data_IF_045358260949
#
_entry.id   IF_045358260949
#
_cell.length_a   1.000
_cell.length_b   1.000
_cell.length_c   1.000
_cell.angle_alpha   90.00
_cell.angle_beta   90.00
_cell.angle_gamma   90.00
#
_symmetry.space_group_name_H-M   'P 1'
#
loop_
_entity.id
_entity.type
_entity.pdbx_description
1 polymer ?
#
# COMPACT_ATOMS: atom_id res chain seq x y z
N UNK A 1 26.42 52.24 6.38
CA UNK A 1 26.06 50.78 7.40
C UNK A 1 25.14 50.41 7.96
N UNK A 2 24.60 51.83 8.86
CA UNK A 2 23.40 51.53 9.73
C UNK A 2 22.51 52.00 8.88
N UNK A 3 22.05 52.83 7.89
CA UNK A 3 20.95 52.95 6.65
C UNK A 3 20.98 51.71 6.26
N UNK A 4 21.78 50.87 5.58
CA UNK A 4 21.27 49.42 4.86
C UNK A 4 20.94 48.43 6.14
N UNK A 5 21.15 48.19 6.97
CA UNK A 5 21.10 47.51 8.23
C UNK A 5 19.94 47.66 8.48
N UNK A 6 19.36 48.96 8.51
CA UNK A 6 17.82 49.45 8.76
C UNK A 6 16.58 48.95 7.69
N UNK A 7 17.61 49.02 6.26
CA UNK A 7 16.48 49.03 4.78
C UNK A 7 16.52 47.26 5.16
N UNK A 8 17.26 46.75 5.36
CA UNK A 8 17.23 45.13 5.45
C UNK A 8 16.57 44.86 6.38
N UNK A 9 16.25 45.11 7.93
CA UNK A 9 15.28 45.08 8.78
C UNK A 9 13.81 45.32 8.42
N UNK A 10 13.66 46.23 7.90
CA UNK A 10 12.13 46.39 7.43
C UNK A 10 12.29 45.79 6.09
N UNK A 11 13.00 45.60 4.97
CA UNK A 11 12.56 44.13 4.27
C UNK A 11 12.17 42.80 5.15
N UNK A 12 13.15 42.53 6.08
CA UNK A 12 12.91 41.20 6.89
C UNK A 12 11.64 40.70 7.49
N UNK A 13 11.28 42.23 7.61
CA UNK A 13 9.82 42.57 8.56
C UNK A 13 8.48 42.40 7.64
N UNK A 14 8.49 43.02 6.56
CA UNK A 14 7.72 43.53 5.53
C UNK A 14 7.45 41.71 4.58
N UNK A 15 8.65 40.94 4.33
CA UNK A 15 8.44 39.48 4.22
C UNK A 15 7.82 38.68 5.25
N UNK A 16 8.42 39.14 6.70
CA UNK A 16 7.67 37.83 7.16
C UNK A 16 5.95 38.47 7.65
N UNK A 17 5.49 39.51 7.45
CA UNK A 17 3.96 39.91 7.46
C UNK A 17 3.37 39.30 6.40
N UNK A 18 4.11 39.32 4.99
CA UNK A 18 3.26 38.50 4.21
C UNK A 18 3.01 37.36 3.99
N UNK A 19 4.01 36.33 4.62
CA UNK A 19 3.91 35.08 4.99
C UNK A 19 2.46 34.61 6.27
N UNK A 20 2.39 35.55 6.80
CA UNK A 20 1.38 35.46 7.61
C UNK A 20 0.04 35.99 7.66
N UNK A 21 -0.67 35.78 6.60
CA UNK A 21 -1.87 36.86 5.66
C UNK A 21 -2.47 35.59 4.77
N UNK A 22 -1.84 34.14 4.91
CA UNK A 22 -2.98 32.86 4.21
C UNK A 22 -4.17 33.13 5.39
N UNK A 23 -5.16 33.12 5.15
CA UNK A 23 -6.51 33.16 5.82
C UNK A 23 -7.41 31.33 5.12
N UNK A 24 -7.68 31.41 6.18
CA UNK A 24 -8.53 29.71 6.13
C UNK A 24 -9.31 29.77 5.02
N UNK A 25 -9.71 30.69 4.56
CA UNK A 25 -10.29 30.76 3.23
C UNK A 25 -9.71 30.36 2.44
N UNK A 26 -8.22 31.01 1.82
CA UNK A 26 -7.52 30.69 0.87
C UNK A 26 -6.95 29.30 0.94
N UNK A 27 -6.52 28.56 2.04
CA UNK A 27 -6.81 27.12 2.36
C UNK A 27 -7.55 26.42 1.39
N UNK A 28 -8.86 26.82 1.56
CA UNK A 28 -10.09 25.81 1.17
C UNK A 28 -10.36 26.38 -0.43
N UNK A 29 -10.03 27.51 -0.77
CA UNK A 29 -9.96 27.67 -1.87
C UNK A 29 -9.11 27.02 -2.62
N UNK A 30 -7.72 26.74 -2.08
CA UNK A 30 -6.77 26.20 -2.86
C UNK A 30 -6.70 24.45 -2.85
N UNK A 31 -7.17 23.97 -1.48
CA UNK A 31 -7.67 22.94 -1.76
C UNK A 31 -9.07 22.40 -2.67
N UNK A 32 -9.82 23.39 -2.95
CA UNK A 32 -10.93 22.97 -3.75
C UNK A 32 -10.75 23.36 -5.10
N UNK A 33 -9.63 23.84 -5.49
CA UNK A 33 -8.83 23.86 -6.89
C UNK A 33 -8.34 23.20 -6.84
N UNK A 34 -7.60 22.08 -6.49
CA UNK A 34 -6.63 21.49 -6.54
C UNK A 34 -7.42 20.00 -6.27
N UNK A 35 -8.37 19.97 -5.88
CA UNK A 35 -9.20 18.54 -5.49
C UNK A 35 -9.84 17.62 -6.34
N UNK A 36 -9.05 16.59 -6.68
CA UNK A 36 -9.88 15.45 -7.96
C UNK A 36 -10.37 14.41 -7.10
N UNK A 37 -11.12 13.19 -8.06
CA UNK A 37 -11.81 12.31 -7.54
C UNK A 37 -10.76 11.61 -7.16
N UNK A 38 -10.47 10.41 -5.81
CA UNK A 38 -9.64 9.85 -4.99
C UNK A 38 -9.12 9.14 -6.20
N UNK A 39 -9.87 8.03 -7.26
CA UNK A 39 -9.45 6.97 -7.92
C UNK A 39 -8.41 8.09 -9.56
N UNK A 40 -9.00 9.22 -9.72
CA UNK A 40 -8.55 10.13 -10.69
C UNK A 40 -7.18 10.25 -10.04
N UNK A 41 -7.09 10.80 -8.82
CA UNK A 41 -5.71 11.28 -7.89
C UNK A 41 -4.60 10.05 -8.27
N UNK A 42 -5.24 9.07 -7.69
CA UNK A 42 -4.14 7.82 -7.71
C UNK A 42 -3.61 7.48 -9.04
N UNK A 43 -4.40 7.18 -10.39
CA UNK A 43 -4.01 7.25 -11.91
C UNK A 43 -3.31 8.82 -12.16
N UNK A 44 -3.11 10.08 -11.57
CA UNK A 44 -2.30 10.61 -11.92
C UNK A 44 -1.21 10.45 -11.55
N UNK A 45 -0.48 10.12 -10.27
CA UNK A 45 0.43 9.67 -9.71
C UNK A 45 1.35 8.59 -10.29
N UNK A 46 0.24 7.85 -11.16
CA UNK A 46 1.23 6.78 -11.96
C UNK A 46 1.31 7.00 -13.26
N UNK A 47 0.65 8.53 -13.74
CA UNK A 47 1.65 9.11 -14.88
C UNK A 47 2.96 9.21 -15.01
N UNK A 48 3.54 9.89 -13.17
CA UNK A 48 4.80 9.86 -12.80
C UNK A 48 5.67 8.93 -12.02
N UNK A 49 5.60 8.00 -12.08
CA UNK A 49 5.62 7.09 -11.20
C UNK A 49 5.56 5.54 -11.49
N UNK A 50 5.96 4.73 -10.82
CA UNK A 50 6.29 3.12 -11.47
C UNK A 50 5.00 2.82 -10.30
N UNK A 51 5.87 3.11 -9.20
CA UNK A 51 5.07 2.48 -7.72
C UNK A 51 4.11 3.32 -7.07
N UNK A 52 3.03 3.23 -6.71
CA UNK A 52 2.08 3.82 -6.00
C UNK A 52 2.22 3.33 -4.67
N UNK A 53 2.08 3.66 -3.52
CA UNK A 53 2.01 2.78 -2.23
C UNK A 53 0.90 3.49 -1.61
N UNK A 54 0.02 2.54 -1.15
CA UNK A 54 -1.17 2.89 -0.58
C UNK A 54 -1.28 2.79 1.34
N UNK A 55 -0.95 3.47 2.25
CA UNK A 55 -0.84 3.44 3.46
C UNK A 55 -2.01 3.31 4.38
N UNK A 56 -2.74 2.19 4.59
CA UNK A 56 -4.44 2.11 5.08
C UNK A 56 -4.09 2.31 6.34
N UNK A 57 -5.08 2.67 7.31
CA UNK A 57 -5.27 2.98 8.23
C UNK A 57 -5.26 1.97 9.32
N UNK A 58 -6.46 0.99 9.27
CA UNK A 58 -6.51 0.11 10.04
C UNK A 58 -6.89 -0.87 9.07
N UNK A 59 -6.32 -2.16 9.39
CA UNK A 59 -7.08 -3.54 8.08
C UNK A 59 -8.53 -3.70 8.66
N UNK A 60 -9.31 -3.70 9.92
CA UNK A 60 -10.68 -3.52 10.08
C UNK A 60 -11.62 -2.24 9.56
N UNK A 61 -10.68 -1.22 8.76
CA UNK A 61 -11.45 0.00 8.39
C UNK A 61 -11.81 -0.60 6.94
N UNK A 62 -13.14 -1.06 6.32
CA UNK A 62 -14.19 -1.19 5.35
C UNK A 62 -13.52 -0.39 4.63
N UNK A 63 -14.13 1.14 4.61
CA UNK A 63 -14.57 2.15 3.85
C UNK A 63 -12.93 2.73 2.78
N UNK A 64 -11.81 1.77 3.46
CA UNK A 64 -10.49 1.81 2.24
C UNK A 64 -10.70 1.01 1.49
N UNK A 65 -11.16 -0.34 1.84
CA UNK A 65 -10.81 -1.54 1.11
C UNK A 65 -11.87 -1.24 0.02
N UNK A 66 -13.18 -0.48 0.01
CA UNK A 66 -14.12 -0.08 -1.11
C UNK A 66 -13.48 0.92 -1.83
N UNK A 67 -12.64 1.80 -1.35
CA UNK A 67 -11.75 2.42 -2.15
C UNK A 67 -11.03 2.18 -3.47
N UNK A 68 -10.57 0.93 -2.41
CA UNK A 68 -9.54 0.41 -3.24
C UNK A 68 -10.25 -0.55 -4.00
N UNK A 69 -11.29 -1.54 -3.95
CA UNK A 69 -11.81 -2.38 -4.59
C UNK A 69 -12.65 -1.53 -6.10
N UNK A 70 -13.20 -0.23 -5.85
CA UNK A 70 -13.24 0.59 -6.71
C UNK A 70 -12.43 1.68 -7.87
N UNK A 71 -11.00 1.37 -7.20
CA UNK A 71 -9.35 1.86 -7.85
C UNK A 71 -9.63 0.24 -8.88
N UNK A 72 -9.13 -0.59 -8.22
CA UNK A 72 -9.31 -2.05 -9.28
C UNK A 72 -10.40 -2.40 -10.11
N UNK A 73 -11.20 -1.90 -9.50
CA UNK A 73 -12.76 -2.30 -11.01
C UNK A 73 -12.61 -1.32 -12.04
N UNK A 74 -11.95 -0.04 -12.03
CA UNK A 74 -11.70 0.62 -13.10
C UNK A 74 -10.80 0.35 -13.87
N UNK A 75 -11.60 -0.03 -15.29
CA UNK A 75 -10.71 -0.63 -16.42
C UNK A 75 -9.07 0.16 -16.83
N UNK A 76 -8.84 1.41 -16.72
CA UNK A 76 -7.51 1.44 -16.25
C UNK A 76 -6.78 1.02 -15.60
N UNK A 77 -6.82 0.42 -14.87
CA UNK A 77 -6.57 -0.15 -12.93
C UNK A 77 -5.32 -1.50 -14.06
N UNK A 78 -6.68 -2.32 -14.81
CA UNK A 78 -6.00 -4.16 -15.47
C UNK A 78 -5.26 -3.74 -16.09
N UNK A 79 -5.34 -2.61 -17.30
CA UNK A 79 -5.05 -1.99 -18.67
C UNK A 79 -3.43 -1.16 -18.38
N UNK A 80 -3.37 -0.48 -17.90
CA UNK A 80 -2.18 0.07 -17.40
C UNK A 80 -0.83 0.20 -16.10
N UNK A 81 -1.88 -0.83 -15.01
CA UNK A 81 -0.73 -1.47 -13.89
C UNK A 81 -1.58 -3.07 -13.79
N UNK A 82 -2.65 -3.26 -13.53
CA UNK A 82 -2.71 -4.47 -13.80
C UNK A 82 -2.29 -5.89 -12.32
N UNK A 83 -1.16 -4.83 -11.26
CA UNK A 83 -0.35 -5.55 -10.27
C UNK A 83 -1.15 -4.67 -9.24
N UNK A 84 -1.32 -5.71 -8.00
CA UNK A 84 -0.98 -5.40 -6.67
C UNK A 84 -0.54 -6.50 -5.91
N UNK A 85 0.61 -5.67 -4.64
CA UNK A 85 0.86 -5.74 -4.02
C UNK A 85 0.57 -5.82 -2.34
N UNK A 86 0.25 -6.94 -1.69
CA UNK A 86 -0.14 -6.92 -0.33
C UNK A 86 0.58 -6.75 1.05
N UNK A 87 0.78 -6.81 1.95
CA UNK A 87 1.16 -6.91 3.07
C UNK A 87 0.55 -7.94 4.12
N UNK A 88 -0.87 -8.02 3.62
CA UNK A 88 -1.67 -9.24 4.08
C UNK A 88 -1.11 -10.44 3.28
N UNK A 89 -1.21 -11.40 3.59
CA UNK A 89 -0.38 -12.41 2.90
C UNK A 89 0.82 -12.67 2.95
N UNK A 90 1.45 -14.21 3.19
CA UNK A 90 2.55 -14.70 2.98
C UNK A 90 3.03 -14.87 1.90
N UNK A 91 4.09 -14.61 1.56
CA UNK A 91 5.00 -14.53 -0.08
C UNK A 91 4.73 -16.19 -0.74
N UNK A 92 5.01 -17.23 -0.15
CA UNK A 92 4.87 -18.62 -0.51
C UNK A 92 3.52 -19.03 -0.95
N UNK A 93 2.64 -18.16 -0.37
CA UNK A 93 0.99 -18.30 -0.82
C UNK A 93 0.23 -17.30 -2.31
N UNK A 94 1.32 -16.59 -2.79
CA UNK A 94 1.02 -15.76 -4.09
C UNK A 94 0.79 -16.71 -4.90
N UNK A 95 1.31 -17.54 -5.23
CA UNK A 95 0.67 -18.48 -6.44
C UNK A 95 -0.53 -19.28 -5.97
N UNK A 96 -1.34 -19.45 -5.05
CA UNK A 96 -2.20 -20.18 -4.29
C UNK A 96 -3.15 -19.37 -4.98
N UNK A 97 -3.69 -18.10 -4.04
CA UNK A 97 -4.08 -16.55 -4.28
C UNK A 97 -4.41 -16.50 -6.02
N UNK A 98 -2.80 -15.86 -6.37
CA UNK A 98 -3.39 -16.41 -8.01
C UNK A 98 -4.21 -17.01 -8.60
N UNK A 99 -3.96 -18.05 -8.39
CA UNK A 99 -4.85 -19.56 -8.97
C UNK A 99 -6.23 -19.54 -8.06
N UNK A 100 -6.19 -19.01 -6.99
CA UNK A 100 -7.65 -18.82 -6.33
C UNK A 100 -8.65 -17.76 -7.21
N UNK A 101 -8.01 -16.88 -7.56
CA UNK A 101 -8.08 -15.38 -8.30
C UNK A 101 -8.89 -15.49 -9.75
N UNK A 102 -8.29 -16.54 -10.47
CA UNK A 102 -8.52 -16.69 -11.98
C UNK A 102 -8.85 -18.20 -12.02
N UNK A 103 -9.21 -18.66 -10.88
CA UNK A 103 -10.30 -20.32 -11.35
C UNK A 103 -11.12 -19.90 -12.00
N UNK A 104 -11.72 -21.06 -12.14
CA UNK A 104 -13.46 -20.84 -12.84
C UNK A 104 -14.38 -21.95 -12.13
N UNK A 105 -14.84 -21.10 -11.62
CA UNK A 105 -15.78 -22.45 -10.46
C UNK A 105 -17.06 -22.49 -10.88
N UNK A 106 -18.00 -23.44 -10.30
CA UNK A 106 -19.34 -23.99 -10.95
C UNK A 106 -20.39 -22.95 -10.13
N UNK A 107 -20.00 -22.89 -9.51
CA UNK A 107 -21.14 -21.67 -8.46
C UNK A 107 -20.09 -20.90 -7.96
N UNK A 108 -20.85 -19.55 -6.95
CA UNK A 108 -20.43 -18.65 -5.69
C UNK A 108 -20.44 -19.63 -4.68
N UNK A 109 -20.96 -20.55 -4.45
CA UNK A 109 -20.73 -21.85 -3.35
C UNK A 109 -19.24 -22.07 -3.46
N UNK A 110 -19.40 -22.91 -4.92
CA UNK A 110 -17.61 -23.59 -5.24
C UNK A 110 -16.11 -22.40 -5.02
N UNK A 111 -16.27 -21.40 -5.38
CA UNK A 111 -15.76 -20.53 -5.31
C UNK A 111 -15.39 -19.96 -3.48
N UNK A 112 -16.33 -19.84 -2.54
CA UNK A 112 -16.44 -19.74 -1.67
C UNK A 112 -16.34 -20.87 -0.52
N UNK A 113 -15.95 -21.86 -1.12
CA UNK A 113 -15.51 -23.00 0.12
C UNK A 113 -14.21 -23.31 -0.38
N UNK A 114 -13.33 -22.46 -1.38
CA UNK A 114 -12.13 -22.82 -2.03
C UNK A 114 -11.17 -21.42 -1.53
N UNK A 115 -12.24 -20.33 -1.20
CA UNK A 115 -11.68 -18.90 -0.99
C UNK A 115 -11.62 -19.32 0.62
N UNK A 116 -12.44 -19.82 1.29
CA UNK A 116 -12.55 -20.24 3.06
C UNK A 116 -11.58 -21.47 3.20
N UNK A 117 -10.70 -22.27 2.50
CA UNK A 117 -10.10 -23.28 2.06
C UNK A 117 -8.58 -22.89 2.06
N UNK A 118 -8.60 -21.76 1.28
CA UNK A 118 -6.84 -20.87 0.90
C UNK A 118 -7.32 -19.89 2.35
N UNK A 119 -7.72 -19.06 2.98
CA UNK A 119 -7.86 -18.68 4.32
C UNK A 119 -7.37 -18.88 5.34
N UNK A 120 -7.66 -20.58 5.28
CA UNK A 120 -7.57 -21.04 7.00
C UNK A 120 -5.91 -21.19 6.75
N UNK A 121 -4.95 -21.27 5.74
CA UNK A 121 -3.57 -21.67 5.31
C UNK A 121 -3.11 -20.85 4.77
N UNK A 122 -3.45 -18.98 4.44
CA UNK A 122 -2.90 -17.69 4.47
C UNK A 122 -2.09 -17.44 5.14
N UNK A 123 -2.55 -16.94 6.96
CA UNK A 123 -1.61 -16.25 7.48
C UNK A 123 -1.45 -16.63 8.88
N UNK A 124 -0.29 -15.81 9.55
CA UNK A 124 -0.15 -16.38 10.86
C UNK A 124 -0.59 -15.00 11.87
N UNK A 125 -0.89 -13.96 11.20
CA UNK A 125 -0.67 -12.63 12.47
C UNK A 125 -2.14 -12.31 12.76
N UNK A 126 -3.00 -12.71 13.99
CA UNK A 126 -4.25 -12.39 13.95
C UNK A 126 -4.78 -11.13 14.53
N UNK A 127 -3.66 -10.22 13.85
CA UNK A 127 -3.90 -8.64 13.84
C UNK A 127 -5.02 -8.03 12.82
N UNK A 128 -4.63 -9.53 11.73
CA UNK A 128 -5.24 -9.05 10.18
C UNK A 128 -6.78 -9.66 10.61
N UNK A 129 -6.90 -8.55 9.56
CA UNK A 129 -8.87 -8.65 9.56
C UNK A 129 -9.18 -9.48 8.83
N UNK A 130 -9.94 -10.63 9.21
CA UNK A 130 -10.61 -11.10 7.90
C UNK A 130 -12.04 -11.03 6.89
N UNK A 131 -12.77 -10.24 7.49
CA UNK A 131 -14.14 -9.68 7.10
C UNK A 131 -12.87 -8.53 5.98
N UNK A 132 -12.67 -7.73 6.47
CA UNK A 132 -11.73 -7.22 4.38
C UNK A 132 -11.12 -7.77 3.79
N UNK A 133 -10.12 -8.99 4.00
CA UNK A 133 -9.89 -9.78 3.12
C UNK A 133 -10.65 -10.57 2.96
N UNK A 134 -11.78 -11.05 3.15
CA UNK A 134 -12.53 -11.81 2.13
C UNK A 134 -13.42 -11.18 1.38
N UNK A 135 -13.35 -10.33 1.27
CA UNK A 135 -14.28 -8.66 0.50
C UNK A 135 -13.31 -8.57 -0.42
N UNK A 136 -11.94 -8.16 0.07
CA UNK A 136 -10.75 -7.72 -0.92
C UNK A 136 -11.05 -8.80 -1.66
N UNK A 137 -10.57 -10.31 -1.81
CA UNK A 137 -10.34 -11.29 -2.30
C UNK A 137 -11.38 -11.84 -3.33
N UNK A 138 -12.57 -11.42 -2.83
CA UNK A 138 -13.90 -11.71 -3.54
C UNK A 138 -14.33 -10.70 -4.68
N UNK A 139 -14.40 -9.40 -4.34
CA UNK A 139 -14.07 -8.30 -4.99
C UNK A 139 -13.04 -8.29 -6.18
N UNK A 140 -11.90 -8.59 -5.97
CA UNK A 140 -10.51 -9.03 -6.83
C UNK A 140 -10.89 -10.53 -8.21
N UNK A 141 -11.83 -11.47 -7.14
CA UNK A 141 -12.08 -12.32 -8.06
C UNK A 141 -13.61 -12.10 -8.82
N UNK A 142 -14.32 -11.20 -8.70
CA UNK A 142 -15.20 -10.73 -9.54
C UNK A 142 -14.66 -10.33 -10.84
N UNK A 143 -13.55 -9.04 -10.12
CA UNK A 143 -12.97 -8.04 -11.38
C UNK A 143 -11.88 -9.06 -12.24
N UNK A 144 -11.44 -9.96 -11.76
CA UNK A 144 -11.06 -10.97 -12.57
C UNK A 144 -11.67 -11.71 -13.55
N UNK A 145 -12.82 -12.47 -13.12
CA UNK A 145 -13.85 -13.27 -13.55
C UNK A 145 -14.36 -12.12 -14.74
N UNK A 146 -14.71 -10.81 -14.66
CA UNK A 146 -15.77 -9.98 -15.70
C UNK A 146 -14.62 -9.51 -16.78
N UNK A 147 -13.66 -9.49 -16.15
CA UNK A 147 -12.46 -8.68 -17.14
C UNK A 147 -11.26 -9.42 -18.28
N UNK A 148 -10.90 -8.94 -19.18
CA UNK A 148 -10.29 -9.41 -20.42
C UNK A 148 -8.74 -9.69 -19.39
N UNK A 149 -8.33 -8.26 -18.78
CA UNK A 149 -6.96 -8.19 -18.37
C UNK A 149 -7.29 -8.84 -17.21
N UNK A 150 -6.40 -9.53 -16.45
CA UNK A 150 -6.23 -10.17 -14.93
C UNK A 150 -5.44 -9.02 -14.26
N UNK A 151 -6.24 -8.54 -13.08
CA UNK A 151 -4.80 -8.40 -11.92
C UNK A 151 -4.20 -9.37 -11.28
N UNK A 152 -2.95 -9.32 -10.37
CA UNK A 152 -1.94 -9.88 -10.10
C UNK A 152 -2.10 -9.60 -9.15
N UNK A 153 -2.13 -10.51 -7.83
CA UNK A 153 -1.77 -9.96 -6.62
C UNK A 153 -0.44 -10.89 -6.08
N UNK A 154 0.22 -10.00 -5.79
CA UNK A 154 1.06 -10.67 -5.14
C UNK A 154 1.56 -10.16 -3.64
N UNK A 155 1.60 -11.34 -2.70
CA UNK A 155 1.79 -11.64 -1.35
C UNK A 155 3.28 -10.75 -0.71
N UNK A 156 3.50 -10.32 0.32
CA UNK A 156 4.87 -9.48 0.36
C UNK A 156 5.63 -9.79 1.68
N UNK A 157 4.43 -10.44 2.74
CA UNK A 157 4.81 -11.02 3.88
C UNK A 157 6.09 -12.20 3.82
N UNK A 158 6.56 -12.14 5.62
CA UNK A 158 7.15 -13.51 5.45
C UNK A 158 6.51 -14.54 5.45
N UNK A 159 7.52 -15.38 4.85
CA UNK A 159 7.21 -17.21 4.48
C UNK A 159 6.94 -17.80 5.42
N UNK A 160 5.23 -18.58 5.68
CA UNK A 160 4.55 -18.66 6.53
C UNK A 160 4.31 -20.15 6.41
N UNK A 161 3.95 -21.07 7.11
CA UNK A 161 3.30 -22.49 6.64
C UNK A 161 2.93 -23.03 7.99
N UNK A 162 1.70 -23.19 8.21
CA UNK A 162 1.25 -24.27 9.75
C UNK A 162 1.39 -25.64 9.42
N UNK A 163 1.58 -25.99 8.12
CA UNK A 163 2.53 -27.20 7.80
C UNK A 163 3.90 -27.46 9.25
N UNK A 164 4.29 -26.45 8.81
CA UNK A 164 5.55 -26.29 9.64
C UNK A 164 6.02 -26.12 11.33
N UNK A 165 4.47 -25.17 11.50
CA UNK A 165 4.51 -24.63 13.04
C UNK A 165 3.35 -25.40 13.32
N UNK A 166 3.93 -26.24 14.43
CA UNK A 166 2.56 -26.90 15.41
C UNK A 166 2.98 -26.93 16.86
N UNK A 167 3.80 -26.00 17.44
CA UNK A 167 3.60 -25.77 18.64
C UNK A 167 4.08 -24.31 18.93
N UNK A 168 3.93 -23.80 20.42
CA UNK A 168 4.06 -22.49 20.36
C UNK A 168 5.60 -21.98 20.28
N UNK A 169 6.32 -22.90 20.60
CA UNK A 169 7.86 -22.58 20.45
C UNK A 169 8.78 -22.53 18.93
N UNK A 170 7.72 -23.44 18.00
CA UNK A 170 8.18 -23.49 16.51
C UNK A 170 7.56 -21.99 16.14
N UNK A 171 6.35 -21.72 16.96
CA UNK A 171 5.78 -19.93 16.48
C UNK A 171 6.86 -19.27 16.66
N UNK A 172 7.03 -19.24 18.11
CA UNK A 172 7.96 -17.70 19.01
C UNK A 172 9.26 -18.16 17.83
N UNK A 173 9.98 -18.95 17.46
CA UNK A 173 11.51 -19.44 16.99
C UNK A 173 10.80 -18.54 15.53
N UNK A 174 10.03 -18.91 14.74
CA UNK A 174 9.62 -18.26 13.65
C UNK A 174 9.43 -16.60 13.55
N UNK A 175 8.94 -16.15 14.93
CA UNK A 175 8.52 -15.10 14.96
C UNK A 175 9.84 -13.99 15.26
N UNK A 176 10.44 -14.64 16.23
CA UNK A 176 11.81 -14.20 16.58
C UNK A 176 12.68 -14.10 14.98
N UNK A 177 12.69 -14.49 14.23
CA UNK A 177 13.29 -14.96 12.82
C UNK A 177 13.88 -13.75 12.59
N UNK A 178 14.96 -13.77 11.62
CA UNK A 178 15.59 -12.28 11.41
C UNK A 178 14.42 -11.62 10.32
N UNK A 179 13.50 -12.75 9.61
CA UNK A 179 12.83 -11.98 8.56
C UNK A 179 11.37 -11.63 8.83
N UNK A 180 10.87 -12.22 9.71
CA UNK A 180 10.30 -11.38 10.86
C UNK A 180 10.65 -10.45 11.75
N UNK A 181 11.16 -10.05 12.12
CA UNK A 181 12.58 -9.03 12.77
C UNK A 181 12.88 -7.96 11.79
N UNK A 182 13.10 -8.07 10.75
CA UNK A 182 13.40 -7.16 9.75
C UNK A 182 12.06 -6.97 8.44
N UNK A 183 10.84 -7.04 9.36
CA UNK A 183 9.24 -7.34 8.53
C UNK A 183 9.83 -6.46 7.26
N UNK A 184 9.77 -5.07 7.79
CA UNK A 184 9.81 -4.30 6.25
C UNK A 184 10.72 -4.18 4.91
N UNK A 185 12.23 -4.17 5.65
CA UNK A 185 12.55 -4.71 4.53
C UNK A 185 12.88 -6.35 3.91
N UNK A 186 12.02 -7.14 4.91
CA UNK A 186 11.69 -8.77 3.85
C UNK A 186 10.39 -8.58 2.98
N UNK A 187 9.26 -7.48 3.56
CA UNK A 187 8.34 -7.32 2.38
C UNK A 187 9.02 -6.45 0.86
N UNK A 188 10.06 -5.64 1.51
CA UNK A 188 11.04 -4.89 -0.03
C UNK A 188 11.22 -5.82 -0.94
N UNK A 189 11.46 -6.84 0.23
CA UNK A 189 12.72 -7.79 -0.64
C UNK A 189 11.83 -8.64 -1.57
N UNK A 190 10.75 -9.18 -0.97
CA UNK A 190 9.46 -9.83 -1.81
C UNK A 190 9.25 -9.38 -2.81
N UNK A 191 8.87 -7.94 -2.87
CA UNK A 191 8.14 -7.28 -3.21
C UNK A 191 9.29 -6.72 -4.92
N UNK A 192 10.25 -6.46 -4.51
CA UNK A 192 11.40 -6.59 -5.12
C UNK A 192 11.49 -7.53 -5.93
N UNK A 193 11.24 -8.77 -5.77
CA UNK A 193 11.87 -10.13 -6.18
C UNK A 193 10.70 -10.46 -7.22
N UNK A 194 9.71 -10.15 -7.09
CA UNK A 194 8.21 -10.07 -7.84
C UNK A 194 8.08 -9.39 -8.81
N UNK A 195 8.30 -7.81 -8.66
CA UNK A 195 8.29 -6.71 -9.28
C UNK A 195 9.07 -7.04 -10.60
N UNK A 196 10.61 -7.78 -10.41
CA UNK A 196 11.47 -8.04 -11.43
C UNK A 196 11.04 -8.50 -12.14
N UNK A 197 10.35 -10.01 -11.87
CA UNK A 197 9.60 -11.15 -12.78
C UNK A 197 8.65 -10.20 -13.29
N UNK A 198 7.68 -9.66 -12.89
CA UNK A 198 6.65 -8.69 -13.55
C UNK A 198 6.89 -8.00 -14.94
N UNK A 199 7.94 -7.36 -14.56
CA UNK A 199 8.92 -6.42 -16.07
C UNK A 199 9.28 -7.05 -16.75
N UNK A 200 9.50 -8.34 -16.62
CA UNK A 200 10.65 -9.49 -17.62
C UNK A 200 9.27 -10.23 -18.54
N UNK A 201 8.35 -10.49 -17.62
CA UNK A 201 7.22 -10.87 -18.51
C UNK A 201 6.50 -10.02 -19.17
N UNK A 202 5.73 -9.43 -18.97
CA UNK A 202 5.48 -8.46 -20.14
C UNK A 202 5.16 -6.92 -19.78
N UNK A 203 6.81 -6.60 -19.84
CA UNK A 203 7.14 -5.25 -19.84
C UNK A 203 6.47 -4.28 -18.65
N UNK A 204 5.18 -4.53 -18.24
CA UNK A 204 4.63 -3.61 -17.28
C UNK A 204 5.47 -3.23 -15.79
N UNK A 205 5.54 -1.75 -15.64
CA UNK A 205 6.39 -0.94 -14.93
C UNK A 205 5.52 -0.77 -13.70
N UNK A 206 4.33 -0.22 -13.93
CA UNK A 206 3.22 0.34 -12.87
C UNK A 206 2.88 -1.23 -11.73
N UNK A 207 2.91 -0.73 -10.44
CA UNK A 207 2.62 -1.42 -9.40
C UNK A 207 1.89 -0.91 -8.12
N UNK A 208 0.72 -1.21 -7.50
CA UNK A 208 0.22 -0.58 -6.30
C UNK A 208 0.74 -1.95 -5.55
N UNK A 209 1.28 -0.60 -3.76
CA UNK A 209 1.40 -1.48 -3.00
C UNK A 209 0.54 -0.96 -1.70
N UNK A 210 -0.23 -2.02 -1.52
CA UNK A 210 -0.88 -1.77 -0.52
C UNK A 210 -0.46 -2.06 1.08
N UNK A 211 -0.63 -1.66 2.15
CA UNK A 211 0.52 -1.93 3.19
C UNK A 211 0.12 -1.08 4.49
N UNK A 212 -0.12 -1.60 5.93
CA UNK A 212 -0.66 -0.49 6.80
C UNK A 212 0.05 0.41 7.27
N UNK A 213 -0.46 1.59 7.38
CA UNK A 213 0.59 2.96 7.31
C UNK A 213 1.90 3.05 8.17
N UNK A 214 1.93 2.39 9.19
CA UNK A 214 3.29 2.24 9.87
C UNK A 214 4.47 2.29 8.73
N UNK A 215 4.20 0.70 8.12
CA UNK A 215 4.93 0.35 7.29
C UNK A 215 5.02 1.57 5.94
N UNK A 216 4.01 1.72 5.21
CA UNK A 216 4.21 3.12 3.89
C UNK A 216 5.33 4.05 4.59
N UNK A 217 5.69 4.43 5.44
CA UNK A 217 6.13 5.63 6.15
C UNK A 217 7.29 5.97 5.26
N UNK A 218 7.43 6.54 4.73
CA UNK A 218 8.95 6.80 4.48
C UNK A 218 9.94 7.29 5.35
N UNK A 219 9.98 6.60 6.34
CA UNK A 219 10.86 6.72 8.15
C UNK A 219 11.87 5.93 7.79
N UNK A 220 12.38 5.86 9.39
CA UNK A 220 13.30 4.88 9.96
C UNK A 220 12.50 5.51 11.55
N UNK A 221 12.73 4.28 11.73
CA UNK A 221 12.46 3.86 13.74
C UNK A 221 13.17 4.50 14.47
N UNK A 222 12.34 5.78 15.01
CA UNK A 222 13.12 6.76 16.09
C UNK A 222 14.58 5.55 16.65
N UNK A 223 15.61 6.35 16.97
CA UNK A 223 16.89 5.05 17.61
C UNK A 223 17.16 4.14 17.33
N UNK A 224 16.85 3.89 15.99
CA UNK A 224 17.16 2.58 15.17
C UNK A 224 17.84 2.82 13.95
N UNK A 225 18.07 1.64 13.36
CA UNK A 225 18.29 1.45 11.58
C UNK A 225 17.14 1.10 11.09
N UNK A 226 16.10 0.67 11.79
CA UNK A 226 15.21 -0.02 11.05
C UNK A 226 14.39 1.10 10.31
N UNK A 227 14.47 0.49 9.09
CA UNK A 227 13.73 1.45 8.28
C UNK A 227 11.96 0.88 7.59
N UNK A 228 11.53 1.54 7.42
CA UNK A 228 9.84 1.20 6.98
C UNK A 228 9.70 0.67 5.66
N UNK A 229 9.00 0.21 5.35
CA UNK A 229 9.04 -0.13 3.93
C UNK A 229 9.05 0.75 3.10
N UNK A 230 8.00 1.61 2.68
CA UNK A 230 8.28 2.98 2.14
C UNK A 230 8.97 3.72 2.13
N UNK A 231 10.33 3.69 3.05
CA UNK A 231 11.50 3.97 2.88
C UNK A 231 12.47 3.25 2.16
N UNK A 232 12.52 1.91 2.31
CA UNK A 232 13.11 0.82 1.47
C UNK A 232 13.04 0.73 -0.52
N UNK A 233 11.86 0.89 -0.56
CA UNK A 233 11.14 1.11 -1.70
C UNK A 233 11.67 2.37 -2.18
N UNK A 234 11.49 3.45 -1.85
CA UNK A 234 12.06 4.74 -2.25
C UNK A 234 13.75 5.06 -2.93
N UNK A 235 14.19 4.27 -1.53
CA UNK A 235 15.91 4.16 -1.99
C UNK A 235 16.49 3.34 -2.77
N UNK A 236 15.25 2.23 -3.27
CA UNK A 236 15.21 1.21 -4.01
C UNK A 236 15.55 1.49 -5.35
N UNK A 237 13.70 2.79 -5.53
CA UNK A 237 13.37 2.62 -7.05
C UNK A 237 13.57 4.31 -7.64
N UNK A 238 13.95 5.57 -6.35
CA UNK A 238 14.25 6.50 -6.10
C UNK A 238 12.94 7.03 -5.69
N UNK A 239 13.21 8.33 -4.66
CA UNK A 239 12.05 9.04 -4.23
C UNK A 239 11.06 9.27 -5.60
N UNK A 240 11.24 9.85 -6.76
CA UNK A 240 10.12 9.99 -7.64
C UNK A 240 9.29 9.25 -8.44
N UNK A 241 10.17 7.79 -8.27
CA UNK A 241 9.39 6.95 -8.88
C UNK A 241 8.66 6.26 -7.99
N UNK A 242 8.42 6.29 -6.38
CA UNK A 242 7.79 5.75 -5.81
C UNK A 242 6.86 7.15 -4.82
N UNK A 243 5.63 6.89 -5.46
CA UNK A 243 4.26 7.54 -4.43
C UNK A 243 4.11 7.22 -3.25
N UNK A 244 3.43 7.54 -2.52
CA UNK A 244 2.94 7.30 -0.78
C UNK A 244 2.08 7.67 -1.02
N UNK A 245 0.42 7.29 -0.54
CA UNK A 245 -0.95 8.06 -0.15
C UNK A 245 -1.00 7.48 1.35
N UNK A 246 -0.90 7.83 1.83
CA UNK A 246 -1.67 7.90 3.41
C UNK A 246 -3.39 8.07 3.31
N UNK A 247 -4.12 7.05 3.92
CA UNK A 247 -5.45 7.43 3.85
C UNK A 247 -6.21 8.02 5.02
N UNK A 248 -6.78 9.11 4.68
CA UNK A 248 -7.36 9.87 6.00
C UNK A 248 -6.49 9.81 7.24
N UNK A 249 -5.12 10.45 7.18
CA UNK A 249 -4.66 9.85 8.45
C UNK A 249 -5.07 11.26 9.57
N UNK A 250 -5.89 11.54 9.76
CA UNK A 250 -6.52 12.58 11.27
C UNK A 250 -6.26 11.59 12.43
N UNK A 251 -5.37 12.02 13.10
CA UNK A 251 -5.15 11.78 14.52
C UNK A 251 -6.05 13.21 15.02
N UNK A 252 -7.28 11.97 15.96
CA UNK A 252 -8.11 12.93 16.32
C UNK A 252 -7.43 13.88 17.69
N UNK A 253 -7.10 15.16 16.87
CA UNK A 253 -6.66 15.98 18.37
C UNK A 253 -8.16 16.66 18.55
N UNK A 254 -8.45 15.81 20.21
CA UNK A 254 -9.28 16.37 20.79
C UNK A 254 -9.46 18.16 21.19
N UNK A 255 -9.35 18.81 20.67
CA UNK A 255 -9.59 20.05 20.92
C UNK A 255 -10.57 20.46 22.06
#
# INVERSE_FOLDING_TARGET
MKRIAFLLCVISIALSCYAQNQTLDDYVSSVKEKSCAPIDYIFNLFENSDIVVIGERDHRDTTQYELILDLLKDPRFAQEVGYVYTEVGCVNRTKDVNKLLCGRYKSDKAFNDALYTYLRNEDFNPLWDKYNRVQFLRGLYEINRNSKHKITLGLTDCNFSWKRIKTAEEYKNFDDSPACAYRDSTMCLHFSKMYAKQKLKNGKRKALVITNHPHALNATFEGSDYHRQGKWLKERYGNDNVKIVMLNWTEYTNS
#
